data_IF_892675436103
#
_entry.id   IF_892675436103
#
_cell.length_a   1.000
_cell.length_b   1.000
_cell.length_c   1.000
_cell.angle_alpha   90.00
_cell.angle_beta   90.00
_cell.angle_gamma   90.00
#
_symmetry.space_group_name_H-M   'P 1'
#
loop_
_entity.id
_entity.type
_entity.pdbx_description
1 polymer ?
#
# COMPACT_ATOMS: atom_id res chain seq x y z
N UNK A 1 7.92 23.61 35.41
CA UNK A 1 8.11 22.92 33.96
C UNK A 1 9.21 22.39 34.40
N UNK A 2 9.41 20.27 34.85
CA UNK A 2 10.22 20.13 35.21
C UNK A 2 10.88 19.75 34.23
N UNK A 3 12.59 19.84 34.30
CA UNK A 3 13.76 18.82 33.36
C UNK A 3 13.66 17.81 33.40
N UNK A 4 12.61 16.87 32.64
CA UNK A 4 13.10 15.30 32.40
C UNK A 4 14.16 15.18 32.56
N UNK A 5 14.87 14.35 33.14
CA UNK A 5 16.33 14.34 33.07
C UNK A 5 16.90 12.81 31.81
N UNK A 6 18.10 13.71 31.46
CA UNK A 6 18.49 12.97 30.12
C UNK A 6 18.56 11.18 29.95
N UNK A 7 18.54 10.64 31.30
CA UNK A 7 18.37 9.27 31.40
C UNK A 7 16.73 9.39 31.54
N UNK A 8 15.68 9.61 31.32
CA UNK A 8 14.46 9.16 31.41
C UNK A 8 13.90 9.49 29.94
N UNK A 9 14.55 10.51 29.19
CA UNK A 9 14.60 10.41 27.40
C UNK A 9 14.93 9.45 26.75
N UNK A 10 16.07 8.80 27.55
CA UNK A 10 16.93 7.68 26.74
C UNK A 10 16.14 6.26 27.30
N UNK A 11 15.57 5.92 28.56
CA UNK A 11 14.89 4.97 28.72
C UNK A 11 13.70 4.51 27.79
N UNK A 12 13.03 6.09 27.97
CA UNK A 12 11.36 6.27 26.99
C UNK A 12 11.57 6.04 25.50
N UNK A 13 12.69 6.44 25.32
CA UNK A 13 13.38 6.00 23.33
C UNK A 13 13.56 4.44 23.64
N UNK A 14 14.33 4.24 24.58
CA UNK A 14 14.62 2.72 24.86
C UNK A 14 13.44 2.13 24.85
N UNK A 15 11.73 1.77 25.18
CA UNK A 15 10.96 1.52 25.53
C UNK A 15 9.87 1.79 24.38
N UNK A 16 10.24 2.80 23.61
CA UNK A 16 9.61 2.84 22.52
C UNK A 16 9.81 1.85 21.22
N UNK A 17 11.42 1.83 21.09
CA UNK A 17 12.25 0.94 20.16
C UNK A 17 11.47 -0.50 20.60
N UNK A 18 11.86 -0.96 21.65
CA UNK A 18 11.68 -2.17 22.42
C UNK A 18 9.60 -2.44 21.50
N UNK A 19 8.97 -1.75 21.99
CA UNK A 19 7.49 -1.88 21.23
C UNK A 19 7.37 -1.74 19.31
N UNK A 20 8.30 -0.84 19.11
CA UNK A 20 8.29 -1.07 17.70
C UNK A 20 8.91 -2.89 17.24
N UNK A 21 9.88 -3.52 18.13
CA UNK A 21 10.52 -4.53 17.28
C UNK A 21 9.88 -5.37 17.86
N UNK A 22 8.44 -5.36 18.76
CA UNK A 22 7.88 -6.54 19.38
C UNK A 22 6.57 -6.32 18.63
N UNK A 23 5.99 -5.53 18.21
CA UNK A 23 5.07 -4.92 16.94
C UNK A 23 5.68 -5.74 15.11
N UNK A 24 6.92 -5.53 15.29
CA UNK A 24 7.66 -6.14 13.85
C UNK A 24 7.60 -7.79 14.27
N UNK A 25 8.12 -8.03 15.31
CA UNK A 25 8.34 -9.34 15.58
C UNK A 25 6.92 -10.35 15.31
N UNK A 26 5.53 -9.62 16.48
CA UNK A 26 4.24 -9.95 15.97
C UNK A 26 3.50 -10.26 15.08
N UNK A 27 4.15 -8.83 13.86
CA UNK A 27 3.47 -8.89 12.43
C UNK A 27 4.41 -9.85 12.03
N UNK A 28 5.29 -10.14 11.77
CA UNK A 28 6.25 -11.09 10.81
C UNK A 28 6.01 -12.61 11.33
N UNK A 29 5.66 -12.85 12.44
CA UNK A 29 5.45 -14.16 12.89
C UNK A 29 3.71 -14.25 12.55
N UNK A 30 3.05 -13.46 12.34
CA UNK A 30 1.44 -13.56 12.10
C UNK A 30 1.39 -14.32 10.75
N UNK A 31 2.39 -13.13 9.98
CA UNK A 31 2.47 -13.71 8.23
C UNK A 31 3.37 -14.67 8.06
N UNK A 32 4.26 -15.48 8.84
CA UNK A 32 4.93 -16.86 8.77
C UNK A 32 3.72 -17.83 8.99
N UNK A 33 3.01 -17.39 10.42
CA UNK A 33 2.24 -18.66 10.64
C UNK A 33 1.20 -18.75 9.84
N UNK A 34 0.73 -17.66 9.23
CA UNK A 34 -0.38 -17.65 7.88
C UNK A 34 0.42 -18.70 6.35
N UNK A 35 1.84 -18.25 6.21
CA UNK A 35 2.96 -18.81 5.23
C UNK A 35 2.64 -20.07 5.65
N UNK A 36 3.06 -20.64 6.61
CA UNK A 36 3.32 -22.15 7.17
C UNK A 36 1.90 -23.31 7.20
N UNK A 37 0.61 -21.87 7.67
CA UNK A 37 -0.67 -23.25 7.46
C UNK A 37 -1.54 -22.82 5.86
N UNK A 38 -1.21 -21.97 5.53
CA UNK A 38 -1.52 -21.64 3.74
C UNK A 38 -0.92 -22.41 3.04
N UNK A 39 0.75 -22.88 3.27
CA UNK A 39 1.54 -23.57 2.50
C UNK A 39 0.63 -24.90 1.77
N UNK A 40 -0.43 -24.54 0.75
CA UNK A 40 -0.77 -25.14 -0.05
C UNK A 40 -0.13 -24.79 -1.40
N UNK A 41 0.41 -25.61 -2.46
CA UNK A 41 1.32 -25.22 -3.80
C UNK A 41 0.10 -24.09 -4.41
N UNK A 42 -0.41 -23.21 -4.05
CA UNK A 42 -1.57 -22.36 -4.76
C UNK A 42 -1.00 -20.78 -4.87
N UNK A 43 -0.58 -20.72 -5.89
CA UNK A 43 -0.22 -19.10 -6.56
C UNK A 43 -1.17 -18.39 -5.82
N UNK A 44 -2.86 -18.29 -5.28
CA UNK A 44 -3.08 -17.69 -4.82
C UNK A 44 -3.04 -17.34 -3.46
N UNK A 45 -1.80 -17.81 -3.00
CA UNK A 45 -1.78 -17.26 -1.68
C UNK A 45 -1.26 -16.24 -1.29
N UNK A 46 0.19 -16.40 -2.48
CA UNK A 46 0.61 -14.62 -2.18
C UNK A 46 -0.33 -13.67 -2.62
N UNK A 47 -1.42 -13.53 -3.56
CA UNK A 47 -2.50 -12.78 -3.68
C UNK A 47 -2.76 -12.46 -2.66
N UNK A 48 -3.16 -13.46 -0.96
CA UNK A 48 -3.81 -13.56 0.01
C UNK A 48 -3.09 -12.44 0.84
N UNK A 49 -1.93 -12.70 0.60
CA UNK A 49 -0.96 -12.32 1.88
C UNK A 49 -0.64 -10.44 1.27
N UNK A 50 -0.46 -10.13 0.17
CA UNK A 50 -0.42 -8.67 -0.59
C UNK A 50 -1.53 -8.19 0.11
N UNK A 51 -2.68 -8.71 -0.25
CA UNK A 51 -4.23 -8.24 0.64
C UNK A 51 -4.14 -8.02 2.00
N UNK A 52 -3.49 -9.12 2.73
CA UNK A 52 -3.14 -8.88 4.27
C UNK A 52 -2.58 -7.98 4.43
N UNK A 53 -0.84 -7.85 3.98
CA UNK A 53 0.35 -6.78 4.33
C UNK A 53 -0.57 -5.32 4.32
N UNK A 54 -1.21 -5.24 2.83
CA UNK A 54 -1.45 -3.79 2.80
C UNK A 54 -2.96 -3.36 3.94
N UNK A 55 -3.44 -4.16 3.89
CA UNK A 55 -4.81 -4.06 5.63
C UNK A 55 -3.82 -3.95 6.47
N UNK A 56 -2.77 -4.31 6.84
CA UNK A 56 -1.80 -4.13 8.18
C UNK A 56 -0.97 -3.01 7.92
N UNK A 57 -0.86 -2.21 6.67
CA UNK A 57 -0.94 -0.70 6.41
C UNK A 57 -1.31 -0.02 6.83
N UNK A 58 -2.46 0.04 6.80
CA UNK A 58 -4.00 1.29 7.05
C UNK A 58 -3.96 1.01 8.45
N UNK A 59 -3.89 -0.24 9.09
CA UNK A 59 -4.41 -0.25 10.33
C UNK A 59 -3.02 0.88 11.64
N UNK A 60 -1.69 0.29 10.18
CA UNK A 60 -0.71 1.33 11.36
C UNK A 60 -0.81 2.68 11.20
N UNK A 61 -1.69 3.26 9.75
CA UNK A 61 -2.11 4.85 9.58
C UNK A 61 -3.05 5.03 11.16
N UNK A 62 -4.05 4.03 11.14
CA UNK A 62 -5.23 4.86 11.96
C UNK A 62 -4.50 5.04 13.25
N UNK A 63 -3.58 3.37 13.43
CA UNK A 63 -3.29 3.60 14.57
C UNK A 63 -2.28 5.07 15.49
N UNK A 64 -1.08 5.34 13.97
CA UNK A 64 -1.15 7.06 14.21
C UNK A 64 -1.85 7.81 14.27
N UNK A 65 -2.44 8.22 13.37
CA UNK A 65 -3.81 9.53 13.06
C UNK A 65 -4.22 9.40 14.69
N UNK A 66 -4.83 7.97 15.48
CA UNK A 66 -5.58 8.52 17.02
C UNK A 66 -4.59 8.79 18.25
N UNK A 67 -3.16 8.11 17.40
CA UNK A 67 -2.12 8.62 18.73
C UNK A 67 -1.64 10.02 18.45
N UNK A 68 -1.24 10.46 17.61
CA UNK A 68 -1.00 11.69 17.26
C UNK A 68 -2.11 13.12 17.13
N UNK A 69 -3.23 12.54 17.07
CA UNK A 69 -4.52 13.14 16.98
C UNK A 69 -4.37 14.37 15.87
N UNK A 70 -3.41 13.71 14.69
CA UNK A 70 -2.93 14.89 13.32
C UNK A 70 -2.93 13.62 12.07
N UNK A 71 -3.45 14.08 11.03
CA UNK A 71 -3.45 13.66 10.32
C UNK A 71 -2.94 14.28 8.64
N UNK A 72 -1.77 15.07 9.49
CA UNK A 72 -0.84 16.08 8.90
C UNK A 72 0.42 15.19 7.40
N UNK A 73 0.19 14.07 7.87
CA UNK A 73 1.08 12.98 6.47
C UNK A 73 0.31 12.11 6.13
N UNK A 74 -0.67 12.34 5.65
CA UNK A 74 -1.75 11.59 5.10
C UNK A 74 -2.33 12.17 3.94
N UNK A 75 -2.13 12.02 2.43
CA UNK A 75 -2.43 12.41 1.07
C UNK A 75 -3.99 12.31 0.88
N UNK A 76 -4.91 13.31 1.04
CA UNK A 76 -6.12 12.91 0.71
C UNK A 76 -6.11 12.35 -0.96
N UNK A 77 -5.47 12.59 -1.80
CA UNK A 77 -5.13 12.24 -3.06
C UNK A 77 -4.96 10.62 -2.99
N UNK A 78 -4.45 10.06 -2.51
CA UNK A 78 -3.61 8.99 -2.34
C UNK A 78 -4.89 7.98 -1.61
N UNK A 79 -5.66 8.32 -0.69
CA UNK A 79 -6.43 7.18 -0.01
C UNK A 79 -7.96 7.47 -1.07
N UNK A 80 -8.04 8.69 -1.95
CA UNK A 80 -9.39 8.43 -2.95
C UNK A 80 -8.24 7.39 -4.33
N UNK A 81 -7.54 7.83 -4.69
CA UNK A 81 -7.10 6.88 -5.43
C UNK A 81 -7.13 5.32 -5.09
N UNK A 82 -6.67 5.04 -3.86
CA UNK A 82 -7.01 3.56 -3.13
C UNK A 82 -8.60 3.20 -2.99
N UNK A 83 -9.24 3.84 -2.72
CA UNK A 83 -10.58 3.80 -2.54
C UNK A 83 -10.88 3.24 -3.70
N UNK A 84 -11.00 4.23 -4.74
CA UNK A 84 -11.18 3.80 -6.64
C UNK A 84 -11.17 2.65 -6.71
N UNK A 85 -9.20 2.05 -6.33
CA UNK A 85 -8.87 0.86 -6.61
C UNK A 85 -9.80 -0.39 -6.34
N UNK A 86 -9.66 -0.44 -4.61
CA UNK A 86 -10.22 -1.33 -4.08
C UNK A 86 -11.93 -1.36 -4.40
N UNK A 87 -12.53 -0.55 -4.68
CA UNK A 87 -13.81 -0.18 -5.24
C UNK A 87 -13.75 -1.14 -6.62
N UNK A 88 -13.06 -0.83 -7.66
CA UNK A 88 -12.90 -1.57 -8.54
C UNK A 88 -12.21 -3.04 -8.63
N UNK A 89 -11.60 -2.91 -7.80
CA UNK A 89 -11.22 -4.21 -7.41
C UNK A 89 -12.02 -5.42 -6.97
N UNK A 90 -12.98 -4.60 -5.69
CA UNK A 90 -14.24 -5.68 -5.40
C UNK A 90 -15.49 -6.05 -6.00
N UNK A 91 -15.60 -5.17 -7.24
CA UNK A 91 -16.57 -4.96 -8.09
C UNK A 91 -16.16 -6.37 -8.82
N UNK A 92 -14.78 -6.33 -9.69
CA UNK A 92 -14.05 -7.41 -10.34
C UNK A 92 -14.26 -8.46 -9.83
N UNK A 93 -14.15 -8.76 -8.41
CA UNK A 93 -14.07 -10.33 -8.10
C UNK A 93 -15.52 -10.40 -7.51
N UNK A 94 -16.66 -9.90 -7.22
CA UNK A 94 -17.49 -10.57 -7.33
C UNK A 94 -18.65 -11.02 -8.33
N UNK A 95 -18.51 -9.86 -9.72
CA UNK A 95 -19.06 -9.98 -10.75
C UNK A 95 -18.46 -10.83 -11.64
N UNK A 96 -17.00 -10.99 -11.36
CA UNK A 96 -16.19 -12.18 -12.20
C UNK A 96 -16.07 -13.26 -11.68
N UNK A 97 -16.69 -14.59 -12.33
CA UNK A 97 -16.12 -15.87 -12.59
C UNK A 97 -14.47 -15.52 -12.94
N UNK A 98 -13.18 -15.16 -11.92
CA UNK A 98 -12.07 -16.45 -12.32
C UNK A 98 -12.08 -17.34 -12.65
N UNK A 99 -11.44 -17.56 -13.94
CA UNK A 99 -10.64 -18.96 -14.35
C UNK A 99 -9.48 -19.49 -13.65
N UNK A 100 -9.06 -18.08 -12.75
CA UNK A 100 -7.98 -18.38 -11.26
C UNK A 100 -8.21 -19.50 -10.70
N UNK A 101 -7.79 -21.00 -10.61
CA UNK A 101 -8.48 -21.57 -9.24
C UNK A 101 -7.81 -20.93 -8.02
N UNK A 102 -8.66 -20.30 -7.20
CA UNK A 102 -9.02 -19.56 -5.84
C UNK A 102 -9.35 -20.33 -4.81
N UNK A 103 -9.19 -21.37 -4.03
CA UNK A 103 -9.48 -21.95 -2.90
C UNK A 103 -10.62 -21.15 -2.48
N UNK A 104 -11.50 -21.51 -2.08
CA UNK A 104 -13.23 -20.99 -1.26
C UNK A 104 -12.14 -20.36 0.29
N UNK A 105 -11.53 -20.71 0.81
CA UNK A 105 -10.71 -20.02 1.97
C UNK A 105 -9.52 -18.55 1.57
N UNK A 106 -8.96 -18.88 0.55
CA UNK A 106 -7.89 -17.88 0.20
C UNK A 106 -9.10 -16.36 -0.08
N UNK A 107 -10.36 -16.92 -1.16
CA UNK A 107 -11.29 -15.75 -1.60
C UNK A 107 -12.00 -15.49 -0.44
N UNK A 108 -12.25 -15.73 0.98
CA UNK A 108 -12.97 -15.35 1.81
C UNK A 108 -11.61 -14.60 2.56
N UNK A 109 -10.35 -14.74 2.94
CA UNK A 109 -9.18 -14.03 3.17
C UNK A 109 -9.23 -13.12 2.41
N UNK A 110 -9.24 -12.62 1.03
CA UNK A 110 -8.82 -11.37 0.16
C UNK A 110 -10.51 -10.79 0.01
N UNK A 111 -11.75 -11.25 0.82
CA UNK A 111 -12.55 -10.28 0.36
C UNK A 111 -12.48 -9.47 1.68
N UNK A 112 -12.49 -10.08 2.46
CA UNK A 112 -12.37 -9.84 4.67
C UNK A 112 -11.34 -8.72 4.23
N UNK A 113 -10.30 -8.76 3.88
CA UNK A 113 -8.78 -7.88 3.92
C UNK A 113 -9.36 -6.77 2.77
N UNK A 114 -9.92 -6.73 1.95
CA UNK A 114 -10.51 -5.88 1.00
C UNK A 114 -11.47 -5.08 1.51
N UNK A 115 -12.13 -5.91 2.27
CA UNK A 115 -13.69 -4.90 2.79
C UNK A 115 -13.01 -4.05 4.12
N UNK A 116 -12.18 -4.91 4.78
CA UNK A 116 -11.63 -3.57 5.98
C UNK A 116 -10.85 -2.83 5.38
N UNK A 117 -9.67 -2.72 4.38
CA UNK A 117 -9.25 -2.01 4.02
C UNK A 117 -9.87 -0.48 3.42
N UNK A 118 -11.11 -0.80 3.14
CA UNK A 118 -12.18 -0.29 2.14
C UNK A 118 -12.70 1.03 3.36
N UNK A 119 -12.77 0.15 4.37
CA UNK A 119 -13.60 0.88 5.54
C UNK A 119 -12.33 1.84 6.34
N UNK A 120 -11.78 1.14 6.19
CA UNK A 120 -10.38 1.90 7.20
C UNK A 120 -10.51 3.34 6.48
N UNK A 121 -9.75 2.97 5.12
CA UNK A 121 -9.94 4.15 3.90
C UNK A 121 -10.98 5.27 3.86
N UNK A 122 -11.78 4.77 4.18
CA UNK A 122 -13.26 5.93 4.40
C UNK A 122 -13.58 6.49 5.93
N UNK A 123 -12.87 5.47 6.73
CA UNK A 123 -12.59 5.86 8.53
C UNK A 123 -11.78 6.99 8.24
N UNK A 124 -10.29 7.16 7.62
CA UNK A 124 -9.45 8.02 7.42
C UNK A 124 -9.87 9.19 6.87
N UNK A 125 -10.88 9.16 5.43
CA UNK A 125 -11.26 10.62 4.86
C UNK A 125 -12.28 11.37 6.19
N UNK A 126 -13.01 10.60 6.81
CA UNK A 126 -13.91 11.13 8.11
C UNK A 126 -12.76 11.80 8.89
N UNK A 127 -11.65 11.30 9.53
CA UNK A 127 -11.14 11.94 10.05
C UNK A 127 -10.41 13.06 9.49
N UNK A 128 -9.98 13.18 8.88
CA UNK A 128 -9.29 14.19 7.43
C UNK A 128 -10.46 15.08 7.55
N UNK A 129 -11.45 15.15 7.15
CA UNK A 129 -12.55 16.33 6.78
C UNK A 129 -13.63 16.45 8.17
N UNK A 130 -13.64 15.89 8.99
CA UNK A 130 -14.27 15.97 10.22
C UNK A 130 -13.81 16.45 11.15
N UNK A 131 -12.89 15.29 11.91
CA UNK A 131 -12.31 15.48 13.08
C UNK A 131 -10.81 16.11 13.54
N UNK A 132 -10.06 15.72 12.01
CA UNK A 132 -8.86 16.86 12.04
C UNK A 132 -9.16 17.59 11.13
N UNK A 133 -9.44 18.78 10.63
CA UNK A 133 -9.46 19.05 9.34
C UNK A 133 -8.77 20.12 9.46
N UNK A 134 -7.75 21.08 10.46
CA UNK A 134 -6.63 22.10 10.16
C UNK A 134 -5.76 21.19 10.04
N UNK A 135 -5.08 19.75 10.18
CA UNK A 135 -4.15 19.05 10.47
C UNK A 135 -3.82 19.09 8.95
N UNK A 136 -4.65 19.02 7.87
CA UNK A 136 -4.75 17.90 6.76
C UNK A 136 -3.50 19.30 5.90
N UNK A 137 -3.18 18.60 5.17
CA UNK A 137 -1.98 19.34 4.09
C UNK A 137 -2.68 19.63 2.58
N UNK A 138 -4.02 20.34 2.84
CA UNK A 138 -4.82 20.75 1.36
C UNK A 138 -3.85 21.45 0.85
N UNK A 139 -2.68 22.11 0.86
CA UNK A 139 -1.98 23.10 -0.06
C UNK A 139 -1.03 22.23 -1.03
N UNK A 140 -0.96 20.91 -0.37
CA UNK A 140 -0.44 19.63 -1.16
C UNK A 140 -1.09 19.10 -2.18
N UNK A 141 -2.54 18.69 -1.58
CA UNK A 141 -3.00 17.67 -2.60
C UNK A 141 -3.80 18.82 -3.67
N UNK A 142 -3.72 19.77 -3.41
CA UNK A 142 -4.14 20.66 -4.60
C UNK A 142 -3.29 21.00 -5.86
N UNK A 143 -2.28 20.75 -5.18
CA UNK A 143 -0.85 20.55 -6.26
C UNK A 143 -1.24 19.46 -7.49
N UNK A 144 -1.40 18.08 -6.72
CA UNK A 144 -1.31 16.90 -7.37
C UNK A 144 -2.70 16.53 -7.24
N UNK A 145 -4.04 17.15 -7.96
CA UNK A 145 -4.81 16.53 -7.79
C UNK A 145 -5.25 15.01 -8.32
N UNK A 146 -6.21 14.12 -7.85
CA UNK A 146 -6.29 12.63 -8.09
C UNK A 146 -6.12 12.21 -9.52
N UNK A 147 -7.42 13.02 -10.19
CA UNK A 147 -7.61 12.92 -12.01
C UNK A 147 -6.41 12.86 -12.71
N UNK A 148 -5.55 13.78 -12.71
CA UNK A 148 -4.35 13.36 -12.92
C UNK A 148 -3.20 12.39 -12.97
N UNK A 149 -3.72 11.03 -11.86
CA UNK A 149 -3.53 9.89 -11.69
C UNK A 149 -4.41 8.79 -12.28
N UNK A 150 -5.82 9.36 -12.40
CA UNK A 150 -6.81 8.49 -12.48
C UNK A 150 -7.03 8.17 -13.95
N UNK A 151 -6.99 9.55 -14.76
CA UNK A 151 -7.26 9.41 -16.09
C UNK A 151 -6.44 9.04 -16.83
N UNK A 152 -4.67 9.07 -16.77
CA UNK A 152 -4.18 7.81 -17.64
C UNK A 152 -3.69 6.58 -17.52
N UNK A 153 -4.22 6.03 -16.04
CA UNK A 153 -4.31 4.76 -15.79
C UNK A 153 -5.12 3.99 -16.52
N UNK A 154 -6.42 5.04 -16.56
CA UNK A 154 -7.56 4.25 -17.25
C UNK A 154 -7.80 4.29 -18.23
N UNK A 155 -7.08 4.96 -19.24
CA UNK A 155 -6.13 4.89 -20.89
C UNK A 155 -5.51 3.97 -20.84
N UNK A 156 -4.46 4.03 -19.85
CA UNK A 156 -3.37 2.63 -20.26
C UNK A 156 -4.34 1.44 -19.68
N UNK A 157 -5.37 1.27 -19.12
CA UNK A 157 -6.20 0.02 -18.33
C UNK A 157 -7.10 -0.24 -19.87
N UNK A 158 -7.42 0.63 -20.96
CA UNK A 158 -8.31 0.27 -22.22
C UNK A 158 -7.11 -0.61 -22.85
N UNK A 159 -5.90 -0.11 -23.21
CA UNK A 159 -5.32 -0.44 -23.84
C UNK A 159 -4.58 -1.67 -23.69
N UNK A 160 -4.53 -2.10 -22.17
CA UNK A 160 -3.79 -3.13 -22.16
C UNK A 160 -4.47 -4.20 -21.53
N UNK A 161 -6.05 -4.23 -21.49
CA UNK A 161 -7.39 -4.98 -21.42
C UNK A 161 -6.82 -6.37 -21.99
N UNK A 162 -6.89 -7.58 -20.99
CA UNK A 162 -6.79 -8.90 -21.44
C UNK A 162 -8.48 -9.65 -21.95
N UNK A 163 -8.38 -10.45 -22.68
CA UNK A 163 -9.83 -11.34 -22.29
C UNK A 163 -10.07 -12.02 -21.01
N UNK A 164 -10.28 -11.96 -20.06
CA UNK A 164 -10.31 -12.77 -19.00
C UNK A 164 -11.45 -12.55 -18.84
N UNK A 165 -12.42 -11.99 -18.73
CA UNK A 165 -14.10 -11.82 -18.34
C UNK A 165 -14.97 -11.91 -19.26
N UNK A 166 -16.11 -12.59 -19.41
CA UNK A 166 -17.32 -12.59 -19.99
C UNK A 166 -17.63 -11.31 -20.81
N UNK A 167 -17.12 -10.19 -19.17
CA UNK A 167 -18.01 -9.11 -19.96
C UNK A 167 -16.57 -7.90 -20.02
N UNK A 168 -15.98 -6.98 -20.87
CA UNK A 168 -15.24 -6.22 -21.28
C UNK A 168 -14.94 -5.30 -20.54
N UNK A 169 -15.87 -4.81 -19.65
CA UNK A 169 -15.60 -3.91 -18.58
C UNK A 169 -15.25 -4.05 -17.58
N UNK A 170 -15.23 -5.28 -17.02
CA UNK A 170 -14.28 -6.13 -16.11
C UNK A 170 -13.10 -5.76 -16.50
N UNK A 171 -12.50 -6.67 -17.84
CA UNK A 171 -11.49 -6.46 -17.88
C UNK A 171 -10.82 -5.71 -17.54
N UNK A 172 -11.30 -4.24 -18.13
CA UNK A 172 -10.48 -2.57 -17.94
C UNK A 172 -10.64 -2.38 -16.56
N UNK A 173 -11.87 -2.67 -15.99
CA UNK A 173 -11.81 -2.59 -14.33
C UNK A 173 -10.62 -3.20 -13.55
N UNK A 174 -10.65 -4.61 -13.88
CA UNK A 174 -9.33 -5.30 -13.22
C UNK A 174 -8.04 -5.01 -13.65
N UNK A 175 -7.55 -4.43 -14.97
CA UNK A 175 -6.29 -3.97 -15.28
C UNK A 175 -5.78 -2.55 -14.90
N UNK A 176 -7.24 -2.01 -14.69
CA UNK A 176 -7.54 -0.44 -13.99
C UNK A 176 -6.55 -0.35 -12.76
N UNK A 177 -7.74 -1.09 -12.07
CA UNK A 177 -7.18 -1.34 -10.35
C UNK A 177 -5.73 -1.77 -10.40
N UNK A 178 -4.81 -2.81 -11.10
CA UNK A 178 -3.73 -2.87 -10.83
C UNK A 178 -3.13 -1.87 -11.16
N UNK A 179 -2.77 -1.24 -12.23
CA UNK A 179 -2.17 -0.12 -12.61
C UNK A 179 -2.16 1.02 -11.58
N UNK A 180 -3.75 1.46 -11.37
CA UNK A 180 -4.02 2.64 -10.48
C UNK A 180 -3.37 2.03 -8.87
N UNK A 181 -3.55 1.04 -8.37
CA UNK A 181 -2.67 0.61 -7.45
C UNK A 181 -0.74 1.01 -7.00
N UNK A 182 -0.15 0.52 -8.12
CA UNK A 182 0.72 1.06 -8.44
C UNK A 182 1.52 2.16 -8.34
N UNK A 183 0.71 3.22 -9.20
CA UNK A 183 0.93 4.53 -8.84
C UNK A 183 0.01 5.33 -7.65
N UNK A 184 -0.60 4.84 -7.23
CA UNK A 184 -1.51 5.67 -6.15
C UNK A 184 -0.57 6.05 -4.89
N UNK A 185 0.13 5.29 -4.86
CA UNK A 185 1.32 5.34 -3.66
C UNK A 185 2.25 7.14 -4.13
N UNK A 186 2.22 6.99 -5.14
CA UNK A 186 2.81 8.48 -5.12
C UNK A 186 2.45 9.58 -4.99
N UNK A 187 1.48 10.31 -4.67
CA UNK A 187 1.50 11.01 -3.83
C UNK A 187 1.77 10.97 -2.27
N UNK A 188 1.49 10.53 -1.65
CA UNK A 188 1.84 10.05 -0.81
C UNK A 188 3.55 10.06 -0.11
N UNK A 189 4.30 9.22 -1.40
CA UNK A 189 5.73 9.06 -1.33
C UNK A 189 6.20 11.02 -1.04
N UNK A 190 5.45 11.25 -1.84
CA UNK A 190 6.58 13.13 -2.96
C UNK A 190 5.63 13.90 -1.18
N UNK A 191 4.49 13.61 -0.76
CA UNK A 191 4.05 14.40 0.35
C UNK A 191 4.93 14.44 1.50
N UNK A 192 5.64 13.00 1.69
CA UNK A 192 6.70 12.69 3.00
C UNK A 192 8.23 12.94 2.19
N UNK A 193 8.44 12.82 1.35
CA UNK A 193 9.34 13.59 0.76
C UNK A 193 9.51 15.24 0.89
N UNK A 194 8.36 15.84 0.75
CA UNK A 194 8.77 17.79 0.12
C UNK A 194 8.95 17.74 2.10
N UNK A 195 8.11 17.24 2.75
CA UNK A 195 8.06 18.02 4.23
C UNK A 195 9.30 17.61 5.06
N UNK A 196 10.12 18.93 5.44
CA UNK A 196 11.21 18.96 6.18
C UNK A 196 10.80 18.97 7.69
N UNK A 197 11.32 17.84 8.23
CA UNK A 197 11.09 17.11 9.13
C UNK A 197 11.74 15.95 9.41
N UNK A 198 11.55 15.54 11.20
CA UNK A 198 11.78 14.00 11.12
C UNK A 198 10.59 12.87 11.03
N UNK A 199 11.08 12.22 9.66
CA UNK A 199 10.00 10.89 9.34
C UNK A 199 9.92 9.76 10.33
N UNK A 200 8.80 9.75 11.12
CA UNK A 200 8.42 9.33 11.85
C UNK A 200 7.75 7.76 12.01
N UNK A 201 8.52 6.89 12.92
CA UNK A 201 8.50 5.54 13.04
C UNK A 201 7.14 4.78 12.26
N UNK A 202 6.24 5.14 12.40
CA UNK A 202 4.70 4.73 11.92
C UNK A 202 4.86 4.94 10.43
N UNK A 203 5.06 6.29 9.71
CA UNK A 203 5.33 6.37 8.16
C UNK A 203 5.99 5.57 7.85
N UNK A 204 6.95 5.49 8.46
CA UNK A 204 8.27 4.24 7.91
C UNK A 204 7.76 2.54 8.00
N UNK A 205 7.12 2.07 8.77
CA UNK A 205 6.19 1.11 9.12
C UNK A 205 4.64 0.80 8.07
N UNK A 206 4.26 1.98 7.81
CA UNK A 206 3.63 1.98 6.72
C UNK A 206 4.27 1.72 5.16
N UNK A 207 5.21 2.64 4.91
CA UNK A 207 5.76 1.68 3.61
C UNK A 207 6.14 0.88 3.62
N UNK A 208 6.72 0.11 4.58
CA UNK A 208 7.44 -1.01 4.53
C UNK A 208 6.70 -2.13 4.24
N UNK A 209 4.98 -2.15 4.90
CA UNK A 209 3.83 -3.19 4.82
C UNK A 209 3.14 -2.70 3.40
N UNK A 210 3.59 -2.02 2.95
CA UNK A 210 3.09 -1.32 1.42
C UNK A 210 4.04 -2.25 0.92
N UNK A 211 5.58 -1.92 0.51
CA UNK A 211 6.70 -2.44 -0.09
C UNK A 211 6.18 -3.90 -0.54
N UNK A 212 6.06 -4.61 1.21
CA UNK A 212 5.84 -6.39 1.34
C UNK A 212 4.71 -6.67 0.78
N UNK A 213 3.68 -5.96 0.51
CA UNK A 213 2.14 -6.11 -0.29
C UNK A 213 2.65 -6.26 -1.81
N UNK A 214 3.18 -4.75 -2.38
CA UNK A 214 3.81 -5.08 -3.43
C UNK A 214 5.06 -6.21 -3.88
N UNK A 215 5.84 -6.63 -3.08
CA UNK A 215 6.57 -8.04 -3.37
C UNK A 215 5.72 -9.35 -3.38
N UNK A 216 4.66 -9.22 -2.49
CA UNK A 216 4.13 -10.50 -2.93
C UNK A 216 3.05 -10.69 -3.99
N UNK A 217 2.75 -9.16 -4.50
CA UNK A 217 1.54 -9.70 -5.65
C UNK A 217 2.40 -9.24 -6.88
N UNK A 218 3.99 -8.75 -6.80
CA UNK A 218 4.91 -9.28 -7.72
C UNK A 218 4.52 -10.31 -8.15
N UNK A 219 5.16 -11.53 -7.15
CA UNK A 219 5.56 -12.79 -6.96
C UNK A 219 4.29 -13.68 -8.01
N UNK A 220 3.23 -13.37 -7.14
CA UNK A 220 1.78 -13.57 -7.81
C UNK A 220 2.01 -13.50 -9.27
N UNK A 221 2.05 -12.19 -9.83
CA UNK A 221 2.16 -11.67 -11.37
C UNK A 221 3.02 -12.35 -12.06
N UNK A 222 4.39 -12.51 -11.53
CA UNK A 222 5.37 -13.13 -12.23
C UNK A 222 4.93 -14.96 -12.51
N UNK A 223 4.54 -15.43 -11.52
CA UNK A 223 3.85 -16.39 -11.75
C UNK A 223 2.99 -16.91 -12.68
N UNK A 224 1.86 -16.02 -12.71
CA UNK A 224 0.78 -15.70 -13.77
C UNK A 224 0.63 -14.76 -15.18
N UNK A 225 1.47 -14.50 -15.35
CA UNK A 225 1.86 -12.96 -16.44
C UNK A 225 1.35 -14.39 -17.35
N UNK A 226 1.97 -15.45 -18.10
CA UNK A 226 1.61 -16.26 -19.25
C UNK A 226 0.35 -16.64 -19.33
N UNK A 227 -0.82 -16.29 -18.61
CA UNK A 227 -1.97 -16.64 -18.07
C UNK A 227 -3.01 -15.76 -18.29
N UNK A 228 -2.26 -14.32 -18.26
CA UNK A 228 -2.92 -13.18 -18.40
C UNK A 228 -2.56 -12.78 -20.11
N UNK A 229 -1.29 -12.44 -20.33
CA UNK A 229 -1.13 -12.64 -22.03
C UNK A 229 -1.37 -13.53 -22.86
N UNK A 230 -1.82 -15.24 -22.50
CA UNK A 230 -2.48 -16.03 -23.54
C UNK A 230 -4.02 -15.26 -24.08
N UNK A 231 -4.56 -14.64 -23.36
CA UNK A 231 -5.89 -13.87 -23.55
C UNK A 231 -5.78 -13.34 -24.51
N UNK A 232 -5.78 -13.53 -25.60
CA UNK A 232 -5.44 -12.40 -27.52
C UNK A 232 -7.06 -11.33 -26.73
N UNK A 233 -6.51 -10.36 -27.31
CA UNK A 233 -7.30 -8.46 -27.14
C UNK A 233 -7.11 -7.74 -28.27
N UNK A 234 -7.96 -7.58 -28.71
CA UNK A 234 -8.17 -6.74 -29.73
C UNK A 234 -6.73 -5.47 -29.91
N UNK A 235 -6.67 -4.74 -28.89
CA UNK A 235 -5.55 -4.08 -28.62
C UNK A 235 -4.27 -4.80 -28.21
N UNK A 236 -3.54 -4.32 -27.02
CA UNK A 236 -2.40 -4.43 -26.62
C UNK A 236 -2.35 -5.70 -25.56
N UNK A 237 -3.53 -6.45 -25.53
CA UNK A 237 -4.15 -7.07 -23.99
C UNK A 237 -3.25 -8.26 -24.23
N UNK A 238 -2.40 -8.92 -25.32
CA UNK A 238 -1.45 -10.08 -25.56
C UNK A 238 -0.13 -9.41 -24.86
N UNK A 239 0.12 -8.05 -23.66
CA UNK A 239 1.38 -7.55 -23.62
C UNK A 239 0.34 -7.22 -21.93
N UNK A 240 -0.18 -7.37 -21.60
CA UNK A 240 -1.38 -7.11 -19.96
C UNK A 240 -0.55 -7.91 -19.04
N UNK A 241 -0.26 -8.68 -18.61
CA UNK A 241 0.70 -9.50 -17.89
C UNK A 241 2.15 -8.77 -17.80
N UNK A 242 2.65 -8.27 -18.74
CA UNK A 242 4.34 -7.76 -19.08
C UNK A 242 3.75 -6.54 -18.05
N UNK A 243 2.92 -5.31 -18.53
CA UNK A 243 1.92 -4.06 -18.58
C UNK A 243 1.91 -3.78 -16.24
N UNK A 244 1.35 -5.56 -16.24
CA UNK A 244 1.35 -5.61 -15.22
C UNK A 244 2.18 -5.64 -14.17
N UNK A 245 2.69 -6.68 -14.60
CA UNK A 245 4.98 -6.48 -13.83
C UNK A 245 5.36 -5.37 -13.78
N UNK A 246 5.28 -4.72 -14.75
CA UNK A 246 6.06 -3.57 -14.81
C UNK A 246 5.45 -2.41 -14.16
N UNK A 247 4.12 -2.12 -14.37
CA UNK A 247 3.64 -1.61 -13.40
C UNK A 247 3.77 -1.27 -11.47
N UNK A 248 4.12 -3.04 -11.21
CA UNK A 248 4.41 -3.62 -9.66
C UNK A 248 5.74 -3.71 -9.44
N UNK A 249 6.98 -2.82 -10.44
CA UNK A 249 8.40 -2.87 -10.40
C UNK A 249 8.28 -1.26 -10.50
N UNK A 250 7.46 -0.43 -10.70
CA UNK A 250 7.69 1.08 -10.90
C UNK A 250 7.42 1.42 -9.12
N UNK A 251 6.13 1.09 -8.47
CA UNK A 251 5.26 0.89 -7.08
C UNK A 251 7.05 0.19 -6.27
N UNK A 252 8.03 -0.65 -6.45
CA UNK A 252 8.95 -0.98 -5.69
C UNK A 252 10.11 0.16 -5.65
N UNK A 253 10.06 0.68 -6.64
CA UNK A 253 11.56 1.62 -7.33
C UNK A 253 11.38 3.12 -6.17
N UNK A 254 9.84 3.86 -6.47
CA UNK A 254 9.14 4.87 -5.55
C UNK A 254 9.72 3.83 -4.36
N UNK A 255 8.93 3.23 -3.95
CA UNK A 255 8.88 2.54 -2.17
C UNK A 255 10.31 2.55 -2.10
N UNK A 256 11.62 2.08 -2.71
CA UNK A 256 13.24 1.84 -3.00
C UNK A 256 13.50 3.23 -2.32
N UNK A 257 13.81 3.98 -3.14
CA UNK A 257 13.56 5.58 -3.18
C UNK A 257 13.08 5.83 -1.65
N UNK A 258 11.80 6.48 -1.38
CA UNK A 258 11.74 6.32 -0.18
C UNK A 258 12.54 5.79 0.83
N UNK A 259 12.78 4.66 1.29
CA UNK A 259 13.77 3.59 2.45
C UNK A 259 14.68 4.31 2.07
N UNK A 260 15.30 4.48 0.98
CA UNK A 260 16.85 5.25 0.88
C UNK A 260 17.24 6.51 1.48
N UNK A 261 15.73 7.43 1.28
CA UNK A 261 15.84 9.01 1.76
C UNK A 261 16.10 8.40 3.33
N UNK A 262 15.27 7.76 3.85
CA UNK A 262 14.38 7.23 5.43
C UNK A 262 16.31 6.86 5.76
N UNK A 263 16.76 5.63 5.67
CA UNK A 263 17.86 5.44 5.98
C UNK A 263 18.93 6.43 5.79
N UNK A 264 19.34 7.42 4.84
CA UNK A 264 20.10 8.31 4.78
C UNK A 264 19.97 9.55 6.02
N UNK A 265 18.61 9.69 6.41
CA UNK A 265 18.17 10.31 7.20
C UNK A 265 18.25 9.69 8.80
N UNK A 266 18.62 8.69 9.14
CA UNK A 266 18.77 7.93 10.39
C UNK A 266 20.25 7.70 10.51
N UNK A 267 21.16 7.97 9.46
CA UNK A 267 22.79 7.70 9.32
C UNK A 267 23.25 9.46 9.54
N UNK A 268 22.23 10.23 8.73
CA UNK A 268 22.69 12.04 9.57
C UNK A 268 23.15 11.69 10.86
N UNK A 269 21.72 11.34 11.50
CA UNK A 269 21.14 11.64 12.94
C UNK A 269 22.46 10.96 13.87
N UNK A 270 22.77 9.76 13.51
CA UNK A 270 24.07 8.97 14.12
C UNK A 270 25.00 10.08 13.97
N UNK A 271 25.18 10.66 13.37
CA UNK A 271 26.23 11.71 12.64
C UNK A 271 26.49 13.29 14.15
N UNK A 272 25.21 13.75 13.85
CA UNK A 272 25.00 14.69 14.78
C UNK A 272 25.33 14.45 16.36
N UNK A 273 24.57 13.19 16.63
CA UNK A 273 24.88 12.67 18.10
C UNK A 273 25.95 12.05 18.37
N UNK A 274 27.02 11.70 17.70
CA UNK A 274 28.66 11.48 17.71
C UNK A 274 29.46 12.73 17.85
N UNK A 275 29.01 13.95 17.46
CA UNK A 275 29.77 15.23 17.24
C UNK A 275 29.52 15.77 18.92
N UNK A 276 28.14 16.13 19.28
CA UNK A 276 27.60 16.50 20.70
C UNK A 276 28.04 15.51 21.94
N UNK A 277 29.07 14.58 21.51
CA UNK A 277 29.93 14.37 22.88
C UNK A 277 31.25 14.94 23.56
#
# INVERSE_FOLDING_TARGET
MEKISSKEKIIFELRKRKKDVYFWAISLSIVLIILIFICTKENSLYFVLSSMAQTLSFIIIILRVTQNQSCSEISINYLICFIIMLVSRLITNIFSSYDIEISLINSIFLYLSQIISLLICFYLLYLIYFVYPETSDKMFDNKLPFYYILIPTFILAIFFKPYIFRNRIFDVLFVFSIILESVAIYPQIILFTTKKGEIETYTSNFIAFQGLSTVFILIFWYKNYAFVNDRKSLLLGGFAGYAIIVSELFQLIFMGYYFYLYFKSIMKRKKIKKFDL
#
